data_IF_088027518268
#
_entry.id   IF_088027518268
#
_cell.length_a   1.000
_cell.length_b   1.000
_cell.length_c   1.000
_cell.angle_alpha   90.00
_cell.angle_beta   90.00
_cell.angle_gamma   90.00
#
_symmetry.space_group_name_H-M   'P 1'
#
loop_
_entity.id
_entity.type
_entity.pdbx_description
1 polymer ?
#
# COMPACT_ATOMS: atom_id res chain seq x y z
N UNK A 1 9.86 28.43 3.14
CA UNK A 1 8.91 27.49 2.40
C UNK A 1 10.05 27.01 1.95
N UNK A 2 9.91 25.26 2.45
CA UNK A 2 11.02 24.18 1.84
C UNK A 2 10.12 23.88 0.46
N UNK A 3 10.49 24.44 -1.14
CA UNK A 3 9.72 23.62 -2.03
C UNK A 3 10.05 22.13 -2.10
N UNK A 4 8.40 22.12 -2.12
CA UNK A 4 8.27 20.61 -2.33
C UNK A 4 8.63 19.51 -3.21
N UNK A 5 9.77 19.26 -3.57
CA UNK A 5 10.00 18.50 -5.04
C UNK A 5 8.72 17.19 -5.47
N UNK A 6 7.96 17.64 -6.09
CA UNK A 6 7.17 16.39 -6.80
C UNK A 6 8.23 15.11 -6.78
N UNK A 7 8.31 14.04 -6.37
CA UNK A 7 9.02 13.29 -6.69
C UNK A 7 8.93 12.12 -7.65
N UNK A 8 9.45 12.87 -8.74
CA UNK A 8 8.69 12.08 -10.28
C UNK A 8 9.96 10.62 -9.95
N UNK A 9 9.00 9.77 -11.02
CA UNK A 9 10.25 8.80 -10.99
C UNK A 9 11.27 8.74 -12.02
N UNK A 10 12.23 8.29 -12.27
CA UNK A 10 13.16 8.06 -13.04
C UNK A 10 12.59 7.64 -14.35
N UNK A 11 13.01 7.62 -15.10
CA UNK A 11 12.75 7.33 -16.64
C UNK A 11 13.15 5.59 -16.81
N UNK A 12 14.32 5.38 -15.85
CA UNK A 12 14.54 3.90 -15.72
C UNK A 12 13.80 3.16 -15.24
N UNK A 13 13.37 3.77 -13.79
CA UNK A 13 12.31 3.15 -13.06
C UNK A 13 11.16 2.76 -13.97
N UNK A 14 10.76 3.98 -14.65
CA UNK A 14 9.34 3.86 -15.68
C UNK A 14 9.65 2.77 -16.68
N UNK A 15 10.37 2.59 -17.35
CA UNK A 15 10.53 1.04 -18.12
C UNK A 15 10.75 0.20 -17.78
N UNK A 16 11.21 -0.24 -16.48
CA UNK A 16 11.19 -1.07 -15.27
C UNK A 16 9.78 -1.66 -15.41
N UNK A 17 9.10 -0.16 -14.90
CA UNK A 17 7.52 -0.66 -14.63
C UNK A 17 6.92 -0.94 -15.60
N UNK A 18 7.21 -0.49 -16.95
CA UNK A 18 6.39 -0.43 -18.18
C UNK A 18 6.64 -2.33 -18.46
N UNK A 19 8.07 -2.28 -18.47
CA UNK A 19 8.14 -3.88 -18.92
C UNK A 19 7.55 -5.08 -18.09
N UNK A 20 7.67 -4.32 -17.11
CA UNK A 20 6.42 -5.32 -15.85
C UNK A 20 5.05 -5.58 -16.35
N UNK A 21 4.61 -4.19 -16.43
CA UNK A 21 3.39 -4.30 -16.95
C UNK A 21 2.95 -5.23 -17.96
N UNK A 22 3.80 -4.88 -19.21
CA UNK A 22 3.29 -5.62 -20.60
C UNK A 22 3.72 -7.11 -20.16
N UNK A 23 4.36 -7.66 -19.75
CA UNK A 23 4.54 -9.09 -19.22
C UNK A 23 3.72 -9.72 -18.13
N UNK A 24 3.03 -8.90 -17.44
CA UNK A 24 2.42 -9.36 -16.19
C UNK A 24 0.77 -8.89 -16.26
N UNK A 25 -0.23 -9.86 -16.27
CA UNK A 25 -1.39 -9.99 -15.81
C UNK A 25 -1.96 -9.06 -14.92
N UNK A 26 -2.07 -8.07 -14.49
CA UNK A 26 -2.75 -7.35 -13.21
C UNK A 26 -4.30 -7.92 -13.10
N UNK A 27 -4.71 -8.28 -13.92
CA UNK A 27 -6.28 -8.44 -13.90
C UNK A 27 -6.32 -10.11 -13.36
N UNK A 28 -5.29 -10.81 -13.73
CA UNK A 28 -5.56 -12.41 -12.96
C UNK A 28 -4.54 -12.12 -12.01
N UNK A 29 -3.82 -11.74 -11.04
CA UNK A 29 -2.82 -11.01 -9.79
C UNK A 29 -3.60 -10.72 -9.29
N UNK A 30 -5.02 -9.55 -10.00
CA UNK A 30 -5.60 -9.53 -8.69
C UNK A 30 -6.67 -10.24 -7.88
N UNK A 31 -7.23 -10.62 -9.25
CA UNK A 31 -8.48 -11.91 -9.13
C UNK A 31 -7.76 -13.39 -7.95
N UNK A 32 -6.62 -13.50 -7.87
CA UNK A 32 -5.69 -14.13 -7.05
C UNK A 32 -5.22 -13.74 -6.06
N UNK A 33 -5.85 -12.85 -5.40
CA UNK A 33 -5.38 -12.06 -4.52
C UNK A 33 -5.72 -12.87 -2.93
N UNK A 34 -4.92 -13.39 -2.27
CA UNK A 34 -5.36 -14.23 -0.85
C UNK A 34 -4.41 -13.71 0.34
N UNK A 35 -5.07 -13.82 1.05
CA UNK A 35 -4.82 -13.38 2.59
C UNK A 35 -5.58 -13.24 3.50
N UNK A 36 -5.57 -14.60 4.32
CA UNK A 36 -6.30 -15.10 5.25
C UNK A 36 -7.46 -15.43 4.80
N UNK A 37 -8.59 -14.53 4.91
CA UNK A 37 -10.17 -15.00 4.48
C UNK A 37 -10.10 -13.81 3.16
N UNK A 38 -9.39 -12.73 2.92
CA UNK A 38 -10.06 -12.04 1.91
C UNK A 38 -9.05 -12.67 0.85
N UNK A 39 -9.70 -13.01 -0.56
CA UNK A 39 -9.84 -12.71 -1.70
C UNK A 39 -11.06 -12.87 -2.10
N UNK A 40 -10.98 -12.83 -4.24
CA UNK A 40 -11.55 -11.83 -4.89
C UNK A 40 -13.30 -12.47 -4.80
N UNK A 41 -13.15 -13.88 -4.48
CA UNK A 41 -14.38 -14.95 -4.28
C UNK A 41 -15.32 -14.46 -3.38
N UNK A 42 -14.80 -14.38 -2.17
CA UNK A 42 -15.35 -13.80 -0.81
C UNK A 42 -15.68 -11.97 -1.34
N UNK A 43 -15.39 -11.68 -1.69
CA UNK A 43 -15.26 -10.17 -2.45
C UNK A 43 -14.08 -9.40 -1.08
N UNK A 44 -13.25 -9.42 -0.91
CA UNK A 44 -12.04 -9.48 -0.03
C UNK A 44 -12.83 -8.31 1.65
N UNK A 45 -13.90 -9.38 1.91
CA UNK A 45 -14.56 -9.01 2.99
C UNK A 45 -14.06 -8.26 3.87
N UNK A 46 -12.96 -8.12 4.63
CA UNK A 46 -11.79 -8.01 5.82
C UNK A 46 -11.78 -6.88 5.01
N UNK A 47 -10.64 -6.58 3.84
CA UNK A 47 -10.09 -5.40 3.21
C UNK A 47 -11.44 -4.37 3.02
N UNK A 48 -12.77 -5.10 2.27
CA UNK A 48 -13.72 -3.84 2.19
C UNK A 48 -13.82 -3.13 3.67
N UNK A 49 -14.31 -3.92 4.46
CA UNK A 49 -14.63 -3.29 5.81
C UNK A 49 -13.66 -2.74 6.56
N UNK A 50 -12.55 -2.72 6.14
CA UNK A 50 -11.64 -1.60 6.90
C UNK A 50 -11.18 -0.27 6.35
N UNK A 51 -11.42 -0.76 4.88
CA UNK A 51 -11.61 0.44 4.30
C UNK A 51 -12.83 1.61 4.48
N UNK A 52 -14.07 0.55 4.36
CA UNK A 52 -14.93 1.81 4.20
C UNK A 52 -15.09 2.26 5.68
N UNK A 53 -14.39 1.26 7.14
CA UNK A 53 -14.06 2.17 8.46
C UNK A 53 -13.32 3.20 8.63
N UNK A 54 -12.02 3.04 7.87
CA UNK A 54 -10.97 3.33 8.54
C UNK A 54 -11.23 4.98 7.16
N UNK A 55 -11.45 4.73 5.87
CA UNK A 55 -11.74 5.79 5.43
C UNK A 55 -12.61 7.14 5.34
N UNK A 56 -13.97 6.57 6.10
CA UNK A 56 -14.92 7.13 7.12
C UNK A 56 -14.32 8.30 7.73
N UNK A 57 -13.59 7.39 9.24
CA UNK A 57 -13.06 7.93 10.06
C UNK A 57 -11.95 8.76 9.68
N UNK A 58 -10.90 8.59 8.24
CA UNK A 58 -10.50 9.85 7.96
C UNK A 58 -10.69 10.70 7.78
N UNK A 59 -11.89 10.65 6.72
CA UNK A 59 -12.65 12.00 6.34
C UNK A 59 -12.88 12.76 7.11
N UNK A 60 -13.32 12.00 8.37
CA UNK A 60 -14.11 12.73 9.57
C UNK A 60 -12.96 13.63 10.37
N UNK A 61 -11.39 12.96 10.15
CA UNK A 61 -9.89 12.70 10.95
C UNK A 61 -10.27 12.09 12.86
N UNK A 62 -11.16 11.72 12.57
CA UNK A 62 -11.54 10.82 13.80
C UNK A 62 -11.19 9.19 13.91
N UNK A 63 -9.85 9.16 13.24
CA UNK A 63 -9.13 7.60 13.29
C UNK A 63 -8.65 7.74 14.50
N UNK A 64 -8.53 6.31 15.15
CA UNK A 64 -8.60 6.22 16.59
C UNK A 64 -7.77 4.67 16.87
N UNK A 65 -8.06 4.05 18.07
CA UNK A 65 -7.31 3.00 18.31
C UNK A 65 -7.57 1.63 17.76
N UNK A 66 -9.00 1.54 17.82
CA UNK A 66 -9.77 0.61 17.45
C UNK A 66 -9.46 0.46 15.58
N UNK A 67 -9.25 1.62 14.96
CA UNK A 67 -9.16 1.33 13.51
C UNK A 67 -7.39 0.71 13.33
N UNK A 68 -6.63 1.37 14.50
CA UNK A 68 -5.25 0.99 14.20
C UNK A 68 -5.16 -0.69 14.83
N UNK A 69 -6.26 -1.14 15.28
CA UNK A 69 -6.26 -2.26 16.04
C UNK A 69 -6.66 -3.15 14.91
N UNK A 70 -8.09 -3.13 14.38
CA UNK A 70 -8.43 -3.69 13.34
C UNK A 70 -7.18 -3.85 12.31
N UNK A 71 -6.51 -2.80 11.93
CA UNK A 71 -5.64 -3.14 10.23
C UNK A 71 -4.97 -3.99 11.02
N UNK A 72 -4.06 -3.78 11.80
CA UNK A 72 -3.17 -4.87 12.58
C UNK A 72 -3.03 -6.10 13.34
N UNK A 73 -4.86 -6.44 13.71
CA UNK A 73 -5.34 -7.45 13.86
C UNK A 73 -5.21 -7.99 12.24
N UNK A 74 -6.02 -7.73 11.61
CA UNK A 74 -5.96 -8.51 9.93
C UNK A 74 -4.44 -8.14 9.12
N UNK A 75 -3.79 -7.45 9.08
CA UNK A 75 -2.02 -7.62 8.68
C UNK A 75 -1.28 -8.73 9.82
N UNK A 76 -1.76 -9.27 10.79
CA UNK A 76 -0.95 -10.55 11.49
C UNK A 76 0.03 -9.30 12.22
N UNK A 77 -0.40 -8.69 12.21
CA UNK A 77 1.11 -8.08 13.93
C UNK A 77 1.45 -8.43 14.92
N UNK A 78 2.67 -8.61 15.17
CA UNK A 78 3.20 -9.81 16.11
C UNK A 78 2.89 -9.18 17.36
N UNK A 79 3.44 -8.06 17.65
CA UNK A 79 3.03 -7.15 18.87
C UNK A 79 1.74 -6.60 19.20
N UNK A 80 0.89 -6.92 19.29
CA UNK A 80 -0.74 -6.68 19.49
C UNK A 80 -0.40 -5.23 20.50
N UNK A 81 -0.19 -6.23 21.87
CA UNK A 81 -0.17 -5.59 22.73
C UNK A 81 0.80 -4.66 23.38
N UNK A 82 1.81 -4.36 22.35
CA UNK A 82 2.68 -2.93 22.62
C UNK A 82 2.00 -2.08 21.66
N UNK A 83 1.01 -2.00 20.94
CA UNK A 83 1.11 -1.23 20.11
C UNK A 83 0.08 -0.09 21.18
N UNK A 84 0.52 1.44 21.18
CA UNK A 84 -0.30 2.52 21.56
C UNK A 84 -0.32 4.06 20.58
N UNK A 85 -1.65 4.54 20.48
CA UNK A 85 -1.71 5.89 20.03
C UNK A 85 -2.41 6.50 20.63
N UNK A 86 -2.32 7.74 20.05
CA UNK A 86 -3.16 8.86 20.58
C UNK A 86 -4.46 8.50 20.26
N UNK A 87 -5.48 9.11 20.40
CA UNK A 87 -7.07 9.31 20.08
C UNK A 87 -8.01 10.11 20.67
N UNK A 88 -8.22 10.89 19.36
CA UNK A 88 -8.08 10.39 18.15
C UNK A 88 -6.53 10.58 17.42
N UNK A 89 -5.98 10.32 16.52
CA UNK A 89 -5.16 10.48 15.87
C UNK A 89 -5.36 11.33 14.69
N UNK A 90 -4.53 12.71 14.71
CA UNK A 90 -4.87 13.59 13.57
C UNK A 90 -4.00 13.07 12.27
N UNK A 91 -4.91 12.90 11.43
CA UNK A 91 -4.57 12.75 9.98
C UNK A 91 -5.10 13.31 9.12
N UNK A 92 -4.93 14.68 8.69
CA UNK A 92 -5.54 15.50 8.00
C UNK A 92 -5.54 15.43 6.23
N UNK A 93 -5.60 14.13 6.12
CA UNK A 93 -5.56 14.04 4.41
C UNK A 93 -7.10 14.39 3.97
N UNK A 94 -8.25 14.24 4.11
CA UNK A 94 -9.14 15.40 3.94
C UNK A 94 -9.36 16.61 4.13
N UNK A 95 -10.31 17.77 3.12
CA UNK A 95 -10.82 18.92 3.48
C UNK A 95 -11.62 18.66 2.96
N UNK A 96 -12.90 19.21 3.74
CA UNK A 96 -14.53 19.11 2.65
C UNK A 96 -14.93 17.58 2.00
N UNK A 97 -14.65 16.62 2.41
CA UNK A 97 -14.67 15.47 2.06
C UNK A 97 -13.61 14.54 0.86
N UNK A 98 -12.55 16.10 0.29
CA UNK A 98 -11.64 15.55 -0.81
C UNK A 98 -10.42 15.44 0.13
N UNK A 99 -9.46 15.06 -0.96
CA UNK A 99 -7.91 15.00 -0.64
C UNK A 99 -7.23 16.17 -0.61
N UNK A 100 -6.63 16.42 0.46
CA UNK A 100 -5.81 17.80 0.31
C UNK A 100 -4.63 17.92 -0.95
N UNK A 101 -4.07 19.02 -1.37
CA UNK A 101 -4.00 18.94 -2.13
C UNK A 101 -2.36 19.00 -1.98
N UNK A 102 -1.74 19.09 -1.48
CA UNK A 102 -0.46 18.77 -0.52
C UNK A 102 0.36 16.83 -0.74
N UNK A 103 -0.87 16.00 -0.75
CA UNK A 103 -1.09 14.66 -1.32
C UNK A 103 -0.42 14.48 -2.45
N UNK A 104 -0.53 15.20 -3.39
CA UNK A 104 0.38 14.70 -4.63
C UNK A 104 2.00 15.52 -4.30
N UNK A 105 2.26 16.14 -4.31
CA UNK A 105 3.60 16.88 -4.29
C UNK A 105 4.40 16.03 -3.14
N UNK A 106 3.55 15.89 -2.19
CA UNK A 106 4.14 15.49 -1.08
C UNK A 106 3.56 14.10 -0.23
N UNK A 107 3.70 13.22 -1.01
CA UNK A 107 2.91 11.18 -0.48
C UNK A 107 3.26 11.25 0.72
N UNK A 108 5.15 11.58 1.44
CA UNK A 108 4.96 11.03 2.61
C UNK A 108 5.01 12.06 4.00
N UNK A 109 4.05 13.27 3.42
CA UNK A 109 3.68 13.84 4.71
C UNK A 109 2.92 13.34 5.97
N UNK A 110 1.93 12.50 5.46
CA UNK A 110 1.14 11.99 6.10
C UNK A 110 1.70 10.78 7.45
N UNK A 111 2.89 9.93 7.16
CA UNK A 111 3.92 9.87 7.67
C UNK A 111 4.74 10.08 9.01
N UNK A 112 5.18 10.83 8.61
CA UNK A 112 5.29 12.25 9.19
C UNK A 112 4.31 13.27 10.67
N UNK A 113 3.36 13.35 10.07
CA UNK A 113 2.08 13.23 11.00
C UNK A 113 2.07 12.12 12.07
N UNK A 114 1.65 10.87 11.41
CA UNK A 114 1.24 9.94 12.15
C UNK A 114 2.44 8.85 12.88
N UNK A 115 3.70 9.05 12.48
CA UNK A 115 4.87 8.35 13.44
C UNK A 115 4.87 9.02 14.98
N UNK A 116 4.95 10.30 14.87
CA UNK A 116 4.69 10.47 16.45
C UNK A 116 3.64 10.37 17.54
N UNK A 117 2.56 9.67 16.72
CA UNK A 117 1.02 9.67 17.04
C UNK A 117 1.04 8.16 17.65
N UNK A 118 1.74 7.10 16.87
CA UNK A 118 1.60 6.02 17.09
C UNK A 118 3.04 5.06 17.34
N UNK A 119 3.39 4.51 18.60
CA UNK A 119 4.18 3.51 18.58
C UNK A 119 3.99 2.19 18.50
N UNK A 120 5.58 1.74 18.27
CA UNK A 120 5.39 -0.27 17.87
C UNK A 120 4.31 -0.46 16.34
N UNK A 121 4.15 0.49 15.58
CA UNK A 121 3.47 -0.05 14.74
C UNK A 121 4.41 -0.16 13.22
N UNK A 122 5.52 0.21 13.00
CA UNK A 122 6.44 -0.01 12.15
C UNK A 122 6.07 0.48 10.28
N UNK A 123 7.25 0.26 10.03
CA UNK A 123 6.85 0.64 8.37
C UNK A 123 5.44 0.40 7.66
N UNK A 124 5.19 -0.75 7.62
CA UNK A 124 4.51 -1.29 6.90
C UNK A 124 3.05 -1.21 7.73
N UNK A 125 2.92 -1.31 8.96
CA UNK A 125 1.23 -0.82 9.11
C UNK A 125 0.86 0.78 9.19
N UNK A 126 1.78 1.38 9.37
CA UNK A 126 1.86 2.79 8.95
C UNK A 126 1.35 3.24 7.31
N UNK A 127 1.96 2.41 6.61
CA UNK A 127 1.80 2.14 5.25
C UNK A 127 0.50 1.49 4.98
N UNK A 128 0.04 0.34 5.38
CA UNK A 128 -1.64 -0.20 5.81
C UNK A 128 -2.74 0.88 6.30
N UNK A 129 -2.09 1.16 7.23
CA UNK A 129 -2.85 2.74 7.94
C UNK A 129 -3.54 3.46 6.50
N UNK A 130 -2.45 4.37 5.55
CA UNK A 130 -2.90 5.30 4.84
C UNK A 130 -3.76 4.76 4.00
N UNK A 131 -2.89 3.13 3.31
CA UNK A 131 -3.74 2.49 2.43
C UNK A 131 -5.76 2.42 2.72
N UNK A 132 -6.18 2.46 3.80
CA UNK A 132 -7.58 1.79 4.46
C UNK A 132 -8.12 3.51 4.48
N UNK A 133 -7.36 4.48 4.76
CA UNK A 133 -7.62 6.07 5.09
C UNK A 133 -7.85 6.70 3.66
N UNK A 134 -7.25 6.33 2.74
CA UNK A 134 -7.46 6.94 1.13
C UNK A 134 -6.52 5.85 0.04
N UNK A 135 -7.63 4.90 -0.34
CA UNK A 135 -7.16 3.79 -0.87
C UNK A 135 -6.90 4.29 -2.25
N UNK A 136 -7.55 5.22 -2.86
CA UNK A 136 -7.25 5.96 -4.39
C UNK A 136 -5.79 6.61 -4.32
N UNK A 137 -5.12 6.96 -3.48
CA UNK A 137 -3.88 7.52 -3.57
C UNK A 137 -2.62 6.69 -2.78
N UNK A 138 -2.82 5.49 -1.55
CA UNK A 138 -2.06 5.21 -1.06
C UNK A 138 -2.34 3.64 -1.01
N UNK A 139 -1.48 2.73 -1.50
CA UNK A 139 -1.13 1.30 -1.70
C UNK A 139 0.03 0.80 -0.41
N UNK A 140 -0.27 -0.26 0.48
CA UNK A 140 0.57 -0.65 1.77
C UNK A 140 1.77 -1.03 0.86
N UNK A 141 2.90 -1.12 1.84
CA UNK A 141 4.54 -1.39 1.54
C UNK A 141 4.48 -2.69 2.70
N UNK A 142 4.65 -4.25 2.07
CA UNK A 142 4.89 -5.09 2.43
C UNK A 142 6.31 -4.95 2.68
N UNK A 143 6.99 -6.09 3.37
CA UNK A 143 8.31 -7.01 3.16
C UNK A 143 8.18 -7.93 2.29
N UNK A 144 7.43 -8.20 1.73
CA UNK A 144 7.21 -9.43 0.61
C UNK A 144 7.34 -8.39 -0.65
N UNK A 145 6.50 -7.12 -0.74
CA UNK A 145 6.75 -6.20 -2.01
C UNK A 145 8.05 -6.02 -2.05
N UNK A 146 9.03 -5.43 -0.60
CA UNK A 146 10.25 -4.98 -1.11
C UNK A 146 11.36 -5.81 -1.11
N UNK A 147 10.80 -7.50 -0.50
CA UNK A 147 11.74 -8.13 -1.24
C UNK A 147 12.09 -8.71 -2.88
N UNK A 148 11.12 -8.44 -3.29
CA UNK A 148 11.12 -8.67 -5.13
C UNK A 148 11.09 -7.29 -5.69
N UNK A 149 10.64 -6.38 -4.95
CA UNK A 149 10.59 -4.85 -6.13
C UNK A 149 12.21 -4.00 -5.24
N UNK A 150 12.47 -4.33 -4.19
CA UNK A 150 13.19 -3.28 -3.10
C UNK A 150 14.71 -3.84 -3.60
N UNK A 151 15.27 -3.77 -2.27
CA UNK A 151 16.74 -4.57 -2.07
C UNK A 151 16.89 -4.99 -0.65
N UNK A 152 17.81 -5.95 -0.35
CA UNK A 152 18.05 -6.97 0.45
C UNK A 152 17.74 -9.01 0.63
N UNK A 153 17.21 -8.85 -0.37
CA UNK A 153 16.72 -10.40 -1.05
C UNK A 153 17.30 -10.68 -2.11
N UNK A 154 18.29 -10.93 -2.69
CA UNK A 154 18.67 -11.10 -4.07
C UNK A 154 18.24 -12.67 -4.56
N UNK A 155 17.72 -13.64 -3.76
CA UNK A 155 17.23 -14.73 -4.27
C UNK A 155 15.79 -14.35 -5.23
N UNK A 156 15.05 -13.42 -4.29
CA UNK A 156 13.79 -13.45 -4.56
C UNK A 156 13.58 -12.01 -5.33
N UNK A 157 14.40 -11.20 -5.63
CA UNK A 157 14.81 -10.00 -6.44
C UNK A 157 14.32 -10.36 -7.85
N UNK A 158 13.32 -9.55 -8.73
CA UNK A 158 12.87 -10.01 -10.34
C UNK A 158 12.64 -8.45 -10.48
N UNK A 159 12.50 -7.43 -9.99
CA UNK A 159 12.48 -6.12 -10.67
C UNK A 159 13.05 -5.15 -9.66
N UNK A 160 13.38 -3.92 -9.79
CA UNK A 160 14.44 -2.80 -8.96
C UNK A 160 13.36 -1.44 -8.56
N UNK A 161 12.24 -1.41 -8.94
CA UNK A 161 11.72 -0.46 -8.64
C UNK A 161 11.68 0.96 -7.43
N UNK A 162 12.26 -0.12 -6.37
CA UNK A 162 12.52 0.54 -4.97
C UNK A 162 14.14 0.70 -4.83
N UNK A 163 14.32 1.66 -4.14
CA UNK A 163 16.07 1.23 -3.02
C UNK A 163 15.64 0.72 -1.66
N UNK A 164 14.75 0.92 -1.24
CA UNK A 164 14.10 0.24 0.21
C UNK A 164 14.53 -0.80 0.01
N UNK A 165 15.07 -1.29 1.60
CA UNK A 165 15.93 -2.04 2.04
C UNK A 165 15.29 -3.22 2.55
N UNK A 166 14.68 -5.17 2.79
CA UNK A 166 14.61 -5.80 3.62
C UNK A 166 15.64 -6.26 4.50
N UNK A 167 15.58 -6.57 5.75
CA UNK A 167 16.58 -7.16 6.52
C UNK A 167 15.96 -8.83 7.01
N UNK A 168 16.54 -10.05 6.97
CA UNK A 168 16.21 -11.07 7.55
C UNK A 168 17.46 -11.50 9.11
N UNK A 169 16.67 -11.41 9.93
CA UNK A 169 16.96 -11.38 11.20
C UNK A 169 16.51 -13.38 11.56
N UNK A 170 14.70 -13.12 12.02
CA UNK A 170 14.02 -14.22 12.34
C UNK A 170 12.63 -14.23 11.52
N UNK A 171 12.38 -13.04 10.38
CA UNK A 171 11.73 -12.72 9.46
C UNK A 171 12.26 -11.32 8.71
N UNK A 172 11.46 -11.59 7.71
CA UNK A 172 11.78 -10.46 6.78
C UNK A 172 10.79 -9.35 7.53
N UNK A 173 11.62 -8.30 7.59
CA UNK A 173 11.65 -7.12 8.27
C UNK A 173 11.84 -6.01 7.15
N UNK A 174 11.01 -4.70 7.21
CA UNK A 174 11.35 -2.73 6.97
C UNK A 174 12.26 -2.50 7.75
N UNK A 175 13.10 -2.29 8.12
CA UNK A 175 13.54 -1.37 9.33
C UNK A 175 13.60 0.17 9.23
N UNK A 176 12.88 0.44 10.69
CA UNK A 176 12.40 1.73 10.49
C UNK A 176 13.71 2.77 10.29
N UNK A 177 14.69 2.35 10.93
CA UNK A 177 16.11 3.38 11.01
C UNK A 177 16.61 3.66 9.82
N UNK A 178 16.13 3.00 8.30
CA UNK A 178 16.94 3.19 7.79
C UNK A 178 16.87 4.79 6.70
N UNK A 179 17.97 5.12 6.26
CA UNK A 179 17.82 5.88 6.04
C UNK A 179 16.85 6.32 4.59
N UNK A 180 16.16 5.31 3.68
CA UNK A 180 15.44 5.51 2.82
C UNK A 180 13.47 5.63 3.31
N UNK A 181 14.14 5.48 4.42
CA UNK A 181 12.61 5.81 5.12
C UNK A 181 12.19 6.98 6.15
N UNK A 182 11.30 7.72 5.64
CA UNK A 182 9.65 7.07 5.05
C UNK A 182 10.14 8.04 3.57
N UNK A 183 11.22 8.26 2.86
CA UNK A 183 11.22 8.80 1.28
C UNK A 183 10.76 7.73 0.33
N UNK A 184 11.37 6.67 0.66
CA UNK A 184 11.30 5.30 -0.63
C UNK A 184 9.35 5.09 -0.10
N UNK A 185 8.90 5.26 0.28
CA UNK A 185 7.13 4.90 0.96
C UNK A 185 6.42 6.26 -0.52
N UNK A 186 6.99 7.35 -0.01
CA UNK A 186 6.67 8.65 -1.03
C UNK A 186 6.83 8.13 -2.96
N UNK A 187 8.16 7.22 -3.00
CA UNK A 187 8.41 6.82 -4.30
C UNK A 187 7.45 5.44 -4.73
N UNK A 188 6.96 4.61 -3.40
CA UNK A 188 6.34 3.84 -3.82
C UNK A 188 5.28 3.69 -4.12
N UNK A 189 4.52 5.10 -3.29
CA UNK A 189 3.14 5.88 -3.74
C UNK A 189 3.00 6.03 -5.33
N UNK A 190 4.14 7.12 -5.91
CA UNK A 190 4.29 7.28 -7.59
C UNK A 190 4.38 6.39 -8.11
N UNK A 191 4.74 5.21 -7.74
CA UNK A 191 4.81 3.85 -8.58
C UNK A 191 3.62 3.43 -8.80
N UNK A 192 2.62 3.33 -7.85
CA UNK A 192 1.49 2.84 -7.85
C UNK A 192 0.41 4.01 -8.72
N UNK A 193 1.16 5.11 -8.52
CA UNK A 193 0.18 7.07 -9.02
C UNK A 193 0.30 6.31 -10.94
N UNK A 194 1.74 6.06 -10.93
CA UNK A 194 2.09 5.66 -12.65
C UNK A 194 1.37 4.29 -13.25
N UNK A 195 1.20 3.08 -12.57
CA UNK A 195 0.91 2.00 -12.89
C UNK A 195 -0.98 2.40 -12.92
N UNK A 196 -1.42 2.94 -11.65
CA UNK A 196 -2.66 3.10 -11.89
C UNK A 196 -2.92 4.17 -13.05
N UNK A 197 -2.54 5.22 -13.20
CA UNK A 197 -2.73 5.60 -14.98
C UNK A 197 -2.34 4.96 -15.93
N UNK A 198 -1.24 4.15 -16.02
CA UNK A 198 -1.40 3.33 -17.68
C UNK A 198 -2.30 2.67 -17.05
N UNK A 199 -2.38 2.12 -16.02
CA UNK A 199 -3.92 0.47 -16.77
C UNK A 199 -5.25 1.32 -17.19
N UNK A 200 -5.54 2.50 -16.15
CA UNK A 200 -6.30 3.05 -16.51
C UNK A 200 -6.14 4.27 -18.58
N UNK A 201 -5.73 4.55 -18.02
CA UNK A 201 -5.51 5.16 -19.84
C UNK A 201 -5.63 4.14 -20.91
N UNK A 202 -5.01 2.72 -20.54
CA UNK A 202 -4.67 1.57 -21.66
C UNK A 202 -6.44 0.86 -21.66
N UNK A 203 -7.25 1.34 -20.73
CA UNK A 203 -8.61 1.08 -20.66
C UNK A 203 -8.81 -0.05 -20.13
N UNK A 204 -7.42 -0.80 -19.20
CA UNK A 204 -7.59 -2.18 -18.67
C UNK A 204 -8.66 -2.22 -17.72
N UNK A 205 -9.67 -2.98 -17.63
CA UNK A 205 -10.57 -2.62 -16.55
C UNK A 205 -10.08 -3.31 -15.03
N UNK A 206 -10.27 -2.85 -14.06
CA UNK A 206 -10.05 -3.22 -12.57
C UNK A 206 -11.02 -4.78 -12.24
N UNK A 207 -10.46 -5.84 -11.72
CA UNK A 207 -11.98 -6.46 -12.03
C UNK A 207 -12.48 -6.63 -10.36
N UNK A 208 -13.42 -5.52 -9.97
CA UNK A 208 -13.91 -5.27 -8.81
C UNK A 208 -14.56 -6.43 -8.56
N UNK A 209 -15.07 -6.95 -7.25
CA UNK A 209 -15.98 -7.78 -6.80
C UNK A 209 -17.15 -6.50 -6.48
N UNK A 210 -18.59 -7.13 -6.63
CA UNK A 210 -19.36 -6.29 -6.78
C UNK A 210 -20.19 -5.62 -5.51
N UNK A 211 -19.68 -6.23 -4.49
CA UNK A 211 -19.63 -5.52 -3.14
C UNK A 211 -19.33 -4.10 -2.85
N UNK A 212 -17.94 -3.72 -3.84
CA UNK A 212 -17.02 -2.20 -3.80
C UNK A 212 -17.91 -1.27 -4.04
N UNK A 213 -18.52 -1.53 -5.13
CA UNK A 213 -19.60 -0.89 -6.26
C UNK A 213 -21.03 -0.74 -5.12
N UNK A 214 -21.35 -1.64 -4.62
CA UNK A 214 -22.44 -1.66 -3.61
C UNK A 214 -22.31 -0.11 -2.54
N UNK A 215 -21.13 -0.95 -2.16
CA UNK A 215 -20.73 0.25 -1.03
C UNK A 215 -20.22 1.78 -1.22
N UNK A 216 -19.87 1.92 -2.75
CA UNK A 216 -19.56 3.30 -3.42
C UNK A 216 -17.71 3.15 -3.00
N UNK A 217 -17.11 2.38 -2.39
CA UNK A 217 -15.87 2.50 -2.11
C UNK A 217 -15.22 2.37 -3.75
N UNK A 218 -15.63 2.00 -5.12
CA UNK A 218 -14.77 1.63 -6.48
C UNK A 218 -15.87 2.41 -7.46
N UNK A 219 -15.37 3.46 -8.48
CA UNK A 219 -16.14 3.34 -10.08
C UNK A 219 -15.80 1.97 -10.25
N UNK A 220 -16.98 1.27 -11.33
CA UNK A 220 -16.85 0.33 -12.31
C UNK A 220 -15.26 0.38 -12.94
N UNK A 221 -14.67 -0.61 -13.61
CA UNK A 221 -13.24 -0.71 -14.04
C UNK A 221 -12.26 0.21 -13.72
N UNK A 222 -12.36 0.76 -12.84
CA UNK A 222 -11.54 2.38 -12.43
C UNK A 222 -10.15 1.63 -11.54
N UNK A 223 -9.02 1.32 -11.34
CA UNK A 223 -7.89 1.22 -10.90
C UNK A 223 -7.83 1.78 -9.63
N UNK A 224 -7.70 2.03 -8.61
CA UNK A 224 -7.20 2.40 -7.42
C UNK A 224 -5.79 2.39 -7.23
N UNK A 225 -5.00 2.71 -6.73
CA UNK A 225 -3.69 2.64 -6.23
C UNK A 225 -3.65 1.08 -5.05
N UNK A 226 -4.53 0.96 -4.32
CA UNK A 226 -4.56 0.09 -3.15
C UNK A 226 -5.02 -1.22 -4.15
N UNK A 227 -5.39 -0.79 -5.52
CA UNK A 227 -5.79 -2.14 -6.37
C UNK A 227 -4.82 -2.80 -6.57
N UNK A 228 -3.95 -1.80 -7.50
CA UNK A 228 -2.56 -2.20 -7.61
C UNK A 228 -1.60 -2.55 -6.87
N UNK A 229 -1.50 -2.19 -5.76
CA UNK A 229 -0.87 -2.75 -4.63
C UNK A 229 -1.59 -4.16 -4.22
N UNK A 230 -2.73 -4.66 -4.22
CA UNK A 230 -3.35 -5.69 -4.25
C UNK A 230 -3.12 -6.85 -4.88
N UNK A 231 -3.14 -6.17 -6.62
CA UNK A 231 -2.30 -7.29 -7.69
C UNK A 231 -0.78 -7.32 -7.73
N UNK A 232 0.08 -6.84 -6.81
CA UNK A 232 1.43 -6.51 -6.79
C UNK A 232 1.80 -7.32 -5.61
N UNK A 233 1.03 -7.42 -4.51
CA UNK A 233 1.13 -8.07 -3.56
C UNK A 233 0.90 -10.00 -3.87
N UNK A 234 -0.26 -9.94 -5.02
CA UNK A 234 -0.69 -11.33 -5.18
C UNK A 234 0.95 -11.68 -5.98
N UNK A 235 1.40 -10.62 -6.67
CA UNK A 235 2.03 -11.32 -7.75
C UNK A 235 3.38 -11.63 -7.09
N UNK A 236 4.29 -11.06 -6.00
CA UNK A 236 4.76 -10.97 -4.96
C UNK A 236 5.03 -12.12 -4.18
N UNK A 237 3.98 -12.80 -3.85
CA UNK A 237 3.53 -14.02 -3.22
C UNK A 237 3.67 -14.64 -3.67
N UNK A 238 3.29 -15.38 -4.90
CA UNK A 238 3.51 -16.19 -5.78
C UNK A 238 4.96 -16.07 -5.95
N UNK A 239 5.38 -15.20 -6.53
CA UNK A 239 7.09 -15.46 -6.41
C UNK A 239 7.72 -16.02 -5.49
N UNK A 240 7.61 -15.26 -4.00
CA UNK A 240 8.00 -15.55 -2.87
C UNK A 240 7.81 -17.46 -2.52
N UNK A 241 6.63 -18.22 -2.45
CA UNK A 241 6.19 -19.17 -2.26
C UNK A 241 5.70 -20.18 -3.32
N UNK A 242 5.89 -19.52 -4.56
CA UNK A 242 5.29 -20.22 -5.87
C UNK A 242 6.68 -21.78 -6.13
N UNK A 243 7.06 -22.27 -7.41
CA UNK A 243 7.65 -23.22 -7.78
C UNK A 243 9.43 -22.97 -7.67
N UNK A 244 9.94 -21.98 -8.17
CA UNK A 244 10.83 -21.04 -7.73
C UNK A 244 10.98 -20.59 -6.36
N UNK A 245 10.48 -21.39 -5.42
CA UNK A 245 11.16 -21.32 -3.84
C UNK A 245 12.19 -20.01 -3.57
N UNK A 246 11.96 -19.17 -3.36
CA UNK A 246 12.93 -17.99 -2.76
C UNK A 246 12.95 -18.62 -1.17
N UNK A 247 13.78 -19.17 -0.30
CA UNK A 247 13.97 -19.68 1.22
C UNK A 247 13.97 -18.36 1.53
#
# INVERSE_FOLDING_TARGET
MKTSRTITLSEKTQQEILSFLHTNDLIQFYREYDWDQDNWKTGFKKILNLEEQTSLAAKNNVVGYEHVMAIAKWGAHRNLGKIQCATPINLPIYTNNQPVSWIESDPTRPLTILRPQIKYYGPTYFSKLLRFSMPAEYGAIDSRLVRVFGEGDPICQKARFLSLKVVFDSRWSIPEKQSGWPGEYGTWTNILRFMTKFLNESQIKCPHPDAYYQKGLREPGIWMNADVEMALFSYVSQVIYGKSRCA
#
